data_IF_368368740496
#
_entry.id   IF_368368740496
#
_cell.length_a   1.000
_cell.length_b   1.000
_cell.length_c   1.000
_cell.angle_alpha   90.00
_cell.angle_beta   90.00
_cell.angle_gamma   90.00
#
_symmetry.space_group_name_H-M   'P 1'
#
loop_
_entity.id
_entity.type
_entity.pdbx_description
1 polymer ?
#
# COMPACT_ATOMS: atom_id res chain seq x y z
N UNK A 1 11.95 -0.45 0.06
CA UNK A 1 11.07 0.46 0.14
C UNK A 1 11.40 2.09 -0.85
N UNK A 2 10.19 2.45 -1.78
CA UNK A 2 10.89 3.61 -2.19
C UNK A 2 9.62 4.63 -2.53
N UNK A 3 10.09 5.86 -2.79
CA UNK A 3 9.64 7.28 -2.38
C UNK A 3 9.34 8.13 -3.55
N UNK A 4 8.02 8.52 -3.57
CA UNK A 4 8.50 9.87 -4.56
C UNK A 4 7.39 11.20 -3.99
N UNK A 5 7.97 12.35 -4.19
CA UNK A 5 7.47 13.74 -4.27
C UNK A 5 5.99 13.95 -4.61
N UNK A 6 4.53 13.93 -4.16
CA UNK A 6 3.42 14.08 -4.79
C UNK A 6 3.26 15.66 -5.30
N UNK A 7 3.09 15.56 -7.01
CA UNK A 7 3.06 16.88 -7.63
C UNK A 7 1.80 17.40 -6.99
N UNK A 8 1.62 17.86 -5.70
CA UNK A 8 0.52 19.02 -5.04
C UNK A 8 0.61 18.23 -3.35
N UNK A 9 0.15 18.94 -3.20
CA UNK A 9 -0.18 18.43 -1.09
C UNK A 9 -1.08 17.96 -1.32
N UNK A 10 -1.37 17.03 -0.13
CA UNK A 10 -2.18 16.18 -0.02
C UNK A 10 -2.83 16.19 1.46
N UNK A 11 -3.88 16.54 1.15
CA UNK A 11 -4.49 17.05 3.06
C UNK A 11 -5.82 15.71 3.11
N UNK A 12 -5.80 14.68 2.28
CA UNK A 12 -7.26 14.10 2.36
C UNK A 12 -6.70 12.83 1.61
N UNK A 13 -7.33 11.52 2.01
CA UNK A 13 -7.07 10.28 1.49
C UNK A 13 -7.66 9.93 -0.19
N UNK A 14 -8.70 10.63 -0.21
CA UNK A 14 -9.35 11.20 -1.31
C UNK A 14 -8.42 11.67 -2.28
N UNK A 15 -7.41 12.26 -1.84
CA UNK A 15 -6.76 13.65 -2.92
C UNK A 15 -4.88 12.18 -2.90
N UNK A 16 -4.87 11.71 -1.68
CA UNK A 16 -4.06 10.81 -2.09
C UNK A 16 -4.74 9.51 -3.29
N UNK A 17 -6.00 9.16 -2.99
CA UNK A 17 -6.20 8.50 -4.66
C UNK A 17 -6.01 8.73 -5.94
N UNK A 18 -6.18 10.19 -5.71
CA UNK A 18 -6.38 10.45 -7.46
C UNK A 18 -5.02 10.85 -7.58
N UNK A 19 -4.10 11.25 -6.60
CA UNK A 19 -2.90 11.26 -6.90
C UNK A 19 -1.77 9.92 -7.73
N UNK A 20 -2.07 8.77 -7.03
CA UNK A 20 -1.82 7.57 -6.84
C UNK A 20 -2.69 7.08 -8.31
N UNK A 21 -4.07 6.97 -8.69
CA UNK A 21 -4.32 6.72 -9.67
C UNK A 21 -4.04 7.97 -11.35
N UNK A 22 -3.47 8.75 -10.52
CA UNK A 22 -2.84 9.48 -11.97
C UNK A 22 -1.72 9.48 -12.13
N UNK A 23 -0.84 8.97 -11.64
CA UNK A 23 1.21 9.19 -11.58
C UNK A 23 1.00 7.92 -11.08
N UNK A 24 1.02 6.88 -10.66
CA UNK A 24 1.37 5.72 -10.36
C UNK A 24 1.08 4.30 -11.05
N UNK A 25 -0.37 4.46 -10.59
CA UNK A 25 -1.65 3.26 -11.58
C UNK A 25 -2.09 3.76 -13.00
N UNK A 26 -1.48 2.81 -13.78
CA UNK A 26 -2.39 3.11 -15.19
C UNK A 26 -3.61 2.21 -15.15
N UNK A 27 -3.96 1.06 -14.70
CA UNK A 27 -5.01 0.41 -14.73
C UNK A 27 -5.10 -0.09 -13.48
N UNK A 28 -6.09 0.41 -12.13
CA UNK A 28 -6.86 0.11 -10.94
C UNK A 28 -7.91 0.38 -11.09
N UNK A 29 -8.72 -0.15 -9.84
CA UNK A 29 -10.06 -0.80 -9.15
C UNK A 29 -9.66 -0.84 -7.68
N UNK A 30 -10.71 0.41 -7.10
CA UNK A 30 -10.83 0.25 -5.85
C UNK A 30 -11.63 -0.27 -5.41
N UNK A 31 -10.93 -0.96 -4.31
CA UNK A 31 -11.89 -2.78 -3.90
C UNK A 31 -12.26 -2.19 -2.28
N UNK A 32 -11.28 -1.40 -1.42
CA UNK A 32 -11.96 -0.83 -0.33
C UNK A 32 -12.94 -0.22 -0.20
N UNK A 33 -14.24 -0.72 0.39
CA UNK A 33 -15.40 -0.35 0.78
C UNK A 33 -16.66 -0.98 -0.09
N UNK A 34 -16.25 -1.96 -0.76
CA UNK A 34 -17.29 -2.93 -1.80
C UNK A 34 -18.03 -3.70 -0.92
N UNK A 35 -17.86 -3.69 0.63
CA UNK A 35 -18.48 -4.81 1.60
C UNK A 35 -17.57 -5.65 1.98
N UNK A 36 -16.14 -5.65 1.64
CA UNK A 36 -15.26 -6.30 2.36
C UNK A 36 -14.31 -5.63 3.28
N UNK A 37 -14.67 -6.16 4.17
CA UNK A 37 -14.24 -5.08 5.26
C UNK A 37 -12.78 -5.27 5.75
N UNK A 38 -11.73 -4.54 5.74
CA UNK A 38 -10.03 -4.70 5.83
C UNK A 38 -9.45 -5.15 4.23
N UNK A 39 -10.19 -5.08 3.30
CA UNK A 39 -9.52 -5.38 2.36
C UNK A 39 -8.78 -3.96 1.87
N UNK A 40 -7.43 -4.48 1.07
CA UNK A 40 -6.70 -3.23 0.44
C UNK A 40 -7.73 -2.26 -0.55
N UNK A 41 -7.37 -1.08 -0.14
CA UNK A 41 -8.00 0.21 -0.82
C UNK A 41 -8.17 -0.43 -2.66
N UNK A 42 -6.77 -0.85 -3.30
CA UNK A 42 -7.10 -1.02 -4.47
C UNK A 42 -6.13 -2.40 -4.80
N UNK A 43 -6.39 -2.65 -5.91
CA UNK A 43 -6.27 -3.88 -7.04
C UNK A 43 -5.67 -3.32 -7.97
N UNK A 44 -4.25 -3.45 -8.64
CA UNK A 44 -3.36 -2.34 -9.74
C UNK A 44 -2.79 -3.67 -10.51
N UNK A 45 -3.86 -3.00 -11.85
CA UNK A 45 -3.11 -4.17 -12.99
C UNK A 45 -1.98 -3.89 -13.73
N UNK A 46 -1.95 -2.44 -13.48
CA UNK A 46 -1.02 -1.80 -14.78
C UNK A 46 -0.34 -0.45 -14.04
N UNK A 47 1.11 -0.28 -13.72
CA UNK A 47 1.28 1.32 -13.64
C UNK A 47 2.26 1.56 -14.72
N UNK A 48 1.99 3.24 -14.31
CA UNK A 48 2.65 4.20 -15.31
C UNK A 48 4.14 3.69 -15.14
N UNK A 49 5.02 4.82 -16.37
CA UNK A 49 6.20 4.72 -16.39
C UNK A 49 6.76 4.83 -14.83
N UNK A 50 6.21 5.89 -14.29
CA UNK A 50 7.14 6.25 -12.46
C UNK A 50 6.96 5.15 -11.73
N UNK A 51 5.56 4.42 -12.04
CA UNK A 51 5.33 3.54 -11.07
C UNK A 51 6.37 2.26 -11.46
N UNK A 52 6.67 2.30 -12.53
CA UNK A 52 7.61 1.01 -12.75
C UNK A 52 9.46 1.52 -12.42
N UNK A 53 9.65 2.79 -12.50
CA UNK A 53 10.49 3.72 -12.37
C UNK A 53 10.88 3.45 -10.87
N UNK A 54 9.81 3.29 -9.69
CA UNK A 54 9.90 3.10 -8.87
C UNK A 54 9.90 1.74 -7.65
N UNK A 55 9.78 0.96 -9.08
CA UNK A 55 9.70 -0.69 -8.59
C UNK A 55 8.72 -1.02 -8.06
N UNK A 56 7.92 -0.72 -8.33
CA UNK A 56 6.69 -0.70 -8.00
C UNK A 56 5.90 -2.05 -8.90
N UNK A 57 4.99 -2.78 -8.36
CA UNK A 57 4.57 -4.15 -8.91
C UNK A 57 3.37 -4.28 -9.38
N UNK A 58 2.57 -5.01 -9.90
CA UNK A 58 1.38 -5.62 -10.36
C UNK A 58 0.42 -5.89 -8.72
N UNK A 59 -0.41 -5.56 -8.11
CA UNK A 59 -0.57 -6.34 -6.57
C UNK A 59 -1.40 -5.24 -6.20
N UNK A 60 -2.10 -5.90 -4.73
CA UNK A 60 -3.05 -4.68 -3.78
C UNK A 60 -1.85 -3.55 -3.57
N UNK A 61 -3.03 -2.48 -3.34
CA UNK A 61 -2.29 -1.44 -2.58
C UNK A 61 -3.35 -0.77 -1.25
N UNK A 62 -2.51 -0.59 -0.26
CA UNK A 62 -3.11 -0.25 1.14
C UNK A 62 -3.07 0.74 1.01
N UNK A 63 -3.53 2.32 1.09
CA UNK A 63 -3.33 3.71 1.26
C UNK A 63 -3.50 3.78 2.92
N UNK A 64 -2.18 4.86 3.82
CA UNK A 64 -2.47 5.19 5.29
C UNK A 64 -2.04 6.93 4.92
N UNK A 65 -2.48 7.08 5.47
CA UNK A 65 -2.55 8.59 5.66
C UNK A 65 -1.66 8.73 7.08
N UNK A 66 -0.72 9.64 7.33
CA UNK A 66 0.35 9.96 8.32
C UNK A 66 -0.38 9.37 9.06
N UNK A 67 0.82 8.96 10.49
CA UNK A 67 0.09 8.30 11.74
C UNK A 67 -1.21 7.12 11.68
N UNK A 68 -1.76 7.04 11.19
CA UNK A 68 -2.72 6.03 10.89
C UNK A 68 -2.27 4.29 10.83
N UNK A 69 -2.19 3.45 12.13
CA UNK A 69 -1.95 1.97 11.45
C UNK A 69 -2.84 1.37 10.81
N UNK A 70 -2.10 0.12 10.29
CA UNK A 70 -3.33 -0.93 10.01
C UNK A 70 -4.27 -1.31 10.93
N UNK A 71 -5.41 -1.44 10.78
CA UNK A 71 -6.41 -1.76 12.06
C UNK A 71 -5.97 -3.76 11.94
N UNK A 72 -6.61 -4.36 12.76
CA UNK A 72 -6.31 -6.07 12.75
C UNK A 72 -6.95 -6.43 11.70
N UNK A 73 -7.80 -5.73 11.27
CA UNK A 73 -9.05 -6.48 10.00
C UNK A 73 -7.93 -6.39 8.97
N UNK A 74 -7.30 -5.26 8.77
CA UNK A 74 -6.70 -5.10 7.30
C UNK A 74 -5.10 -5.97 7.93
N UNK A 75 -4.46 -5.90 8.86
CA UNK A 75 -3.56 -6.62 8.84
C UNK A 75 -3.62 -8.50 8.44
N UNK A 76 -4.82 -8.80 9.08
CA UNK A 76 -5.17 -10.24 8.57
C UNK A 76 -5.76 -10.72 7.69
N UNK A 77 -6.11 -9.48 6.70
CA UNK A 77 -6.83 -9.53 4.87
C UNK A 77 -5.26 -9.42 4.26
N UNK A 78 -4.38 -9.00 4.66
CA UNK A 78 -2.99 -8.93 3.86
C UNK A 78 -2.21 -9.72 4.39
N UNK A 79 -2.41 -10.49 4.94
CA UNK A 79 -1.58 -11.67 5.44
C UNK A 79 -2.00 -12.86 4.54
N UNK A 80 -3.53 -12.93 4.37
CA UNK A 80 -3.99 -14.03 3.45
C UNK A 80 -3.73 -13.12 1.92
N UNK A 81 -3.91 -12.40 1.34
CA UNK A 81 -3.40 -12.08 0.27
C UNK A 81 -2.22 -12.06 -0.16
N UNK A 82 -1.18 -12.14 0.55
CA UNK A 82 0.52 -12.40 0.17
C UNK A 82 0.63 -14.27 -0.52
N UNK A 83 -0.44 -14.73 -0.27
CA UNK A 83 -0.50 -15.85 -0.83
C UNK A 83 -0.49 -16.29 -2.30
N UNK A 84 -1.24 -15.50 -2.76
CA UNK A 84 -1.87 -15.23 -4.24
C UNK A 84 -1.03 -13.76 -4.26
N UNK A 85 -0.97 -12.74 -4.20
CA UNK A 85 -0.37 -11.60 -5.01
C UNK A 85 0.41 -10.51 -3.88
N UNK A 86 1.29 -9.72 -4.57
CA UNK A 86 1.73 -8.50 -4.20
C UNK A 86 1.34 -7.68 -3.28
N UNK A 87 1.27 -7.50 -1.79
CA UNK A 87 0.86 -6.49 -1.39
C UNK A 87 1.66 -5.36 -0.80
N UNK A 88 1.35 -4.10 -1.66
CA UNK A 88 2.25 -3.17 -1.07
C UNK A 88 1.54 -1.80 0.13
N UNK A 89 2.07 -0.98 0.62
CA UNK A 89 1.56 -0.40 1.64
C UNK A 89 1.78 1.08 1.17
N UNK A 90 1.17 1.87 0.73
CA UNK A 90 1.39 2.84 0.57
C UNK A 90 1.36 4.12 1.62
N UNK A 91 2.36 4.81 2.52
CA UNK A 91 2.28 6.07 3.63
C UNK A 91 2.44 7.13 2.95
N UNK A 92 1.56 8.33 3.00
CA UNK A 92 1.31 9.50 2.51
C UNK A 92 1.46 10.26 3.65
N UNK A 93 2.62 11.17 3.19
CA UNK A 93 3.28 12.26 4.55
C UNK A 93 2.73 13.61 4.23
N UNK A 94 2.76 14.56 5.32
CA UNK A 94 2.05 15.60 5.45
C UNK A 94 2.59 16.61 4.34
N UNK A 95 4.40 16.33 4.48
CA UNK A 95 4.94 16.82 3.33
C UNK A 95 4.71 16.84 1.67
N UNK A 96 3.72 15.76 1.85
CA UNK A 96 3.42 15.54 0.38
C UNK A 96 4.19 14.06 -0.31
N UNK A 97 4.68 13.60 0.56
CA UNK A 97 5.70 12.70 0.21
C UNK A 97 4.86 11.39 0.42
N UNK A 98 5.15 10.41 -0.58
CA UNK A 98 4.50 8.80 -0.38
C UNK A 98 5.68 7.66 -0.68
N UNK A 99 5.87 7.06 0.53
CA UNK A 99 6.79 5.97 0.89
C UNK A 99 5.84 4.70 0.13
N UNK A 100 6.02 3.59 -0.56
CA UNK A 100 5.88 2.30 -0.63
C UNK A 100 6.55 1.52 -0.29
N UNK A 101 5.95 0.58 0.58
CA UNK A 101 6.39 -0.99 1.13
C UNK A 101 5.58 -1.63 0.58
N UNK A 102 6.71 -2.69 -0.27
CA UNK A 102 6.14 -3.91 -0.15
C UNK A 102 6.30 -4.71 1.24
N UNK A 103 4.76 -5.64 1.23
CA UNK A 103 4.45 -6.16 2.21
C UNK A 103 5.19 -7.87 2.05
N UNK A 104 6.29 -8.54 3.05
CA UNK A 104 6.70 -9.34 2.32
C UNK A 104 5.66 -10.52 3.34
N UNK A 105 5.70 -11.84 3.27
CA UNK A 105 5.25 -12.90 3.88
C UNK A 105 6.94 -12.94 4.90
N UNK A 106 6.46 -13.00 6.35
CA UNK A 106 7.42 -12.75 7.48
C UNK A 106 8.01 -14.22 6.98
N UNK A 107 9.51 -14.96 7.15
CA UNK A 107 9.76 -15.92 7.34
C UNK A 107 9.79 -15.78 8.75
N UNK A 108 9.19 -16.91 9.22
CA UNK A 108 8.98 -17.58 10.59
C UNK A 108 10.68 -17.16 11.21
N UNK A 109 10.45 -16.11 11.83
CA UNK A 109 11.69 -16.20 13.19
C UNK A 109 10.43 -16.39 14.70
N UNK A 110 10.38 -17.76 14.32
CA UNK A 110 10.56 -18.25 15.49
C UNK A 110 11.96 -18.19 16.03
N UNK A 111 12.37 -17.01 16.87
CA UNK A 111 13.66 -17.55 17.09
C UNK A 111 13.65 -16.17 18.57
N UNK A 112 12.67 -15.94 19.33
CA UNK A 112 13.66 -15.30 20.44
C UNK A 112 12.82 -16.58 21.58
N UNK A 113 13.24 -17.86 21.89
CA UNK A 113 13.45 -18.55 22.70
C UNK A 113 14.31 -18.32 23.41
N UNK A 114 13.91 -17.61 25.13
CA UNK A 114 14.79 -17.50 25.93
C UNK A 114 15.96 -16.66 26.53
N UNK A 115 15.89 -15.40 26.63
CA UNK A 115 16.64 -15.29 27.94
C UNK A 115 16.45 -13.64 28.08
N UNK A 116 16.21 -13.50 30.12
CA UNK A 116 15.45 -12.05 30.03
C UNK A 116 14.22 -11.68 29.85
#
# INVERSE_FOLDING_TARGET
>A
MCSFLAPTEIYSEKEAYKVLRKHVFRDSHKVGGLGWRGAPDFVVYSLTELGQELGLGVGFYEVKMNGRELSDRQKSVITKLLNVAKVYIAWVHHDGIIDFYLVEEGGDEANNDKEH
#
